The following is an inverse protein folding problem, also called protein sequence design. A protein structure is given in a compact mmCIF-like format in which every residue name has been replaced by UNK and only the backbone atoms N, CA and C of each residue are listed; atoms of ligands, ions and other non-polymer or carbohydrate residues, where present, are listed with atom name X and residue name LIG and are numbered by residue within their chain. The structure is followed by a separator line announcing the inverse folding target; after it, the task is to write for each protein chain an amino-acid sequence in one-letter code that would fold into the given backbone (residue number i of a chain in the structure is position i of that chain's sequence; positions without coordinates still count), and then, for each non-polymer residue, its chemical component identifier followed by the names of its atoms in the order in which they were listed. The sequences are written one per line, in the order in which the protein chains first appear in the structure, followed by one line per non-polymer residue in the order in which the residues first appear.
data_IF_913098169481
#
_entry.id   IF_913098169481
#
_cell.length_a   1.000
_cell.length_b   1.000
_cell.length_c   1.000
_cell.angle_alpha   90.00
_cell.angle_beta   90.00
_cell.angle_gamma   90.00
#
_symmetry.space_group_name_H-M   'P 1'
#
loop_
_entity.id
_entity.type
_entity.pdbx_description
1 polymer ?
#
# COMPACT_ATOMS: atom_id res chain seq x y z
N UNK A 1 -14.32 -10.69 8.04
CA UNK A 1 -14.96 -10.76 6.55
C UNK A 1 -15.73 -12.27 6.21
N UNK A 2 -16.75 -12.44 6.02
CA UNK A 2 -17.95 -13.83 6.04
C UNK A 2 -18.17 -14.21 4.71
N UNK A 3 -18.39 -15.63 4.39
CA UNK A 3 -18.38 -16.25 3.12
C UNK A 3 -19.62 -15.25 2.30
N UNK A 4 -20.80 -14.65 2.90
CA UNK A 4 -21.95 -14.26 2.40
C UNK A 4 -21.36 -12.77 1.28
N UNK A 5 -20.18 -12.70 1.99
CA UNK A 5 -19.19 -11.51 0.87
C UNK A 5 -19.07 -11.63 -0.41
N UNK A 6 -18.46 -12.85 -0.67
CA UNK A 6 -17.93 -13.49 -1.38
C UNK A 6 -18.54 -13.38 -3.50
N UNK A 7 -19.62 -13.23 -3.08
CA UNK A 7 -20.42 -13.01 -4.91
C UNK A 7 -20.24 -11.61 -4.98
N UNK A 8 -20.45 -10.79 -4.11
CA UNK A 8 -20.39 -9.13 -4.07
C UNK A 8 -18.69 -8.59 -3.91
N UNK A 9 -17.88 -9.01 -3.61
CA UNK A 9 -16.64 -8.85 -3.95
C UNK A 9 -16.27 -9.45 -5.26
N UNK A 10 -16.34 -10.77 -6.00
CA UNK A 10 -15.78 -11.14 -6.72
C UNK A 10 -16.56 -10.39 -8.36
N UNK A 11 -17.86 -10.04 -7.71
CA UNK A 11 -18.62 -9.38 -8.93
C UNK A 11 -18.01 -7.54 -8.98
N UNK A 12 -17.89 -7.18 -7.91
CA UNK A 12 -17.24 -5.98 -7.96
C UNK A 12 -15.88 -6.06 -8.47
N UNK A 13 -14.91 -6.56 -8.14
CA UNK A 13 -13.45 -6.93 -8.85
C UNK A 13 -13.51 -7.34 -10.25
N UNK A 14 -14.37 -7.80 -10.55
CA UNK A 14 -14.68 -8.14 -12.27
C UNK A 14 -14.69 -6.96 -13.21
N UNK A 15 -16.20 -6.30 -12.44
CA UNK A 15 -16.35 -4.58 -12.77
C UNK A 15 -15.42 -3.47 -13.10
N UNK A 16 -14.72 -3.65 -11.83
CA UNK A 16 -13.55 -2.56 -11.71
C UNK A 16 -12.37 -2.61 -12.55
N UNK A 17 -12.01 -3.45 -12.75
CA UNK A 17 -10.72 -4.21 -13.71
C UNK A 17 -10.55 -3.47 -15.09
N UNK A 18 -9.36 -3.31 -15.48
CA UNK A 18 -8.97 -3.16 -17.17
C UNK A 18 -10.04 -4.10 -17.78
N UNK A 19 -10.96 -3.36 -18.40
CA UNK A 19 -11.65 -4.27 -20.02
C UNK A 19 -12.35 -5.32 -19.35
N UNK A 20 -13.12 -5.29 -18.26
CA UNK A 20 -13.77 -5.98 -17.45
C UNK A 20 -13.87 -7.59 -18.09
N UNK A 21 -13.25 -8.04 -16.58
CA UNK A 21 -13.22 -9.48 -16.73
C UNK A 21 -11.64 -9.89 -16.85
N UNK A 22 -11.00 -10.27 -15.34
CA UNK A 22 -9.63 -9.92 -15.15
C UNK A 22 -9.41 -11.32 -13.90
N UNK A 23 -7.89 -11.60 -14.18
CA UNK A 23 -7.70 -12.12 -12.30
C UNK A 23 -7.58 -11.08 -11.54
N UNK A 24 -7.70 -12.22 -10.50
CA UNK A 24 -7.82 -11.34 -9.46
C UNK A 24 -6.61 -11.54 -8.46
N UNK A 25 -6.17 -10.87 -7.86
CA UNK A 25 -5.21 -10.89 -6.50
C UNK A 25 -6.36 -11.13 -4.93
N UNK A 26 -5.81 -12.10 -4.46
CA UNK A 26 -6.46 -12.41 -2.71
C UNK A 26 -5.73 -12.45 -1.70
N UNK A 27 -5.41 -11.28 -1.18
CA UNK A 27 -4.32 -11.17 -0.03
C UNK A 27 -4.67 -11.52 1.63
N UNK A 28 -3.71 -11.77 2.61
CA UNK A 28 -4.19 -11.62 3.76
C UNK A 28 -4.49 -10.50 4.32
N UNK A 29 -5.46 -9.94 5.15
CA UNK A 29 -5.36 -8.78 5.65
C UNK A 29 -4.26 -8.73 7.04
N UNK A 30 -3.04 -7.40 6.22
CA UNK A 30 -1.90 -7.66 7.63
C UNK A 30 -2.34 -6.43 8.58
N UNK A 31 -1.91 -7.17 9.32
CA UNK A 31 -2.11 -6.00 10.96
C UNK A 31 -0.72 -5.45 11.04
N UNK A 32 -0.90 -3.56 10.54
CA UNK A 32 0.35 -3.19 10.70
C UNK A 32 -0.09 -1.86 11.78
N UNK A 33 1.28 -1.49 12.30
CA UNK A 33 1.13 -0.22 13.07
C UNK A 33 0.84 0.96 12.15
N UNK A 34 1.75 1.20 11.32
CA UNK A 34 1.03 2.23 10.33
C UNK A 34 1.80 1.56 8.74
N UNK A 35 1.42 2.26 7.96
CA UNK A 35 1.65 2.20 6.39
C UNK A 35 2.69 3.48 5.95
N UNK A 36 3.64 3.24 5.17
CA UNK A 36 4.52 4.43 4.25
C UNK A 36 4.00 4.49 2.93
N UNK A 37 4.50 5.42 2.21
CA UNK A 37 5.37 5.29 1.27
C UNK A 37 6.86 5.94 1.20
N UNK A 38 7.78 5.18 0.75
CA UNK A 38 8.83 5.95 0.96
C UNK A 38 9.42 5.76 -0.73
N UNK A 39 9.67 7.03 -0.81
CA UNK A 39 10.01 7.87 -2.45
C UNK A 39 11.87 7.48 -2.31
N UNK A 40 11.49 6.69 -3.27
CA UNK A 40 12.71 5.69 -3.77
C UNK A 40 13.12 6.51 -5.41
N UNK A 41 14.59 7.20 -5.20
CA UNK A 41 15.22 8.04 -6.83
C UNK A 41 16.15 7.14 -6.93
N UNK A 42 16.24 6.09 -8.36
CA UNK A 42 16.78 5.47 -8.82
C UNK A 42 17.94 6.75 -10.11
N UNK A 43 18.63 6.63 -9.63
CA UNK A 43 19.87 8.40 -10.86
C UNK A 43 20.59 7.64 -10.83
N UNK A 44 21.28 8.35 -11.68
CA UNK A 44 22.93 8.07 -12.63
C UNK A 44 23.81 7.84 -11.73
N UNK A 45 24.21 8.53 -10.24
CA UNK A 45 24.71 8.67 -8.98
C UNK A 45 24.28 7.81 -8.04
N UNK A 46 22.85 6.82 -8.16
CA UNK A 46 23.06 5.90 -7.17
C UNK A 46 20.96 5.85 -6.83
N UNK A 47 21.03 4.98 -5.92
CA UNK A 47 19.63 4.96 -5.17
C UNK A 47 19.51 6.02 -4.07
N UNK A 48 18.52 6.52 -3.93
CA UNK A 48 18.22 7.90 -2.82
C UNK A 48 17.08 7.89 -2.13
N UNK A 49 17.17 8.23 -0.67
CA UNK A 49 15.45 7.69 -0.49
C UNK A 49 15.54 9.58 0.45
N UNK A 50 13.76 9.52 0.36
CA UNK A 50 13.50 10.17 0.71
C UNK A 50 13.25 9.81 2.56
N UNK A 51 13.06 10.84 3.36
CA UNK A 51 12.66 10.22 4.42
C UNK A 51 10.76 9.86 4.65
N UNK A 52 10.68 8.98 5.20
CA UNK A 52 9.34 8.25 5.15
C UNK A 52 7.84 9.02 5.06
N UNK A 53 7.35 8.81 4.24
CA UNK A 53 5.94 9.37 4.67
C UNK A 53 5.01 8.63 5.09
N UNK A 54 4.23 8.61 6.30
CA UNK A 54 3.29 7.94 6.66
C UNK A 54 1.91 8.34 5.73
N UNK A 55 0.59 8.00 6.12
CA UNK A 55 -0.19 8.64 5.23
C UNK A 55 -1.39 7.40 5.92
N UNK A 56 -2.89 8.10 5.72
CA UNK A 56 -3.85 7.74 5.98
C UNK A 56 -5.03 6.92 4.94
N UNK A 57 -5.37 5.79 4.46
CA UNK A 57 -6.11 5.43 3.44
C UNK A 57 -7.79 5.42 3.80
N UNK A 58 -8.58 5.60 3.57
CA UNK A 58 -9.71 6.05 3.94
C UNK A 58 -10.43 5.34 2.50
N UNK A 59 -11.90 4.44 2.32
CA UNK A 59 -12.48 4.12 0.81
C UNK A 59 -11.82 3.89 -0.09
N UNK A 60 -10.67 3.65 -0.16
CA UNK A 60 -9.49 3.45 -1.44
C UNK A 60 -8.96 4.52 -1.64
N UNK A 61 -9.38 6.31 -1.29
CA UNK A 61 -8.54 7.22 -0.78
C UNK A 61 -7.35 7.78 0.26
N UNK A 62 -6.51 8.56 -0.66
CA UNK A 62 -5.12 8.96 0.46
C UNK A 62 -5.82 9.83 1.13
N UNK A 63 -5.74 10.25 2.47
CA UNK A 63 -6.49 11.48 3.43
C UNK A 63 -5.47 12.28 3.39
N UNK A 64 -4.23 11.87 4.27
CA UNK A 64 -3.46 12.74 4.94
C UNK A 64 -1.98 12.10 4.32
N UNK A 65 -1.19 12.68 4.65
CA UNK A 65 0.48 12.48 4.89
C UNK A 65 1.12 13.38 5.97
N UNK A 66 2.08 12.34 6.10
CA UNK A 66 3.12 13.40 7.11
C UNK A 66 4.73 12.97 6.80
N UNK A 67 5.84 13.87 6.82
CA UNK A 67 7.08 13.46 6.83
C UNK A 67 8.18 14.34 8.02
N UNK A 68 8.44 13.31 8.92
CA UNK A 68 8.89 12.04 8.94
C UNK A 68 8.07 11.04 9.38
N UNK A 69 7.61 10.10 8.61
CA UNK A 69 6.92 8.63 10.06
C UNK A 69 7.99 8.50 10.50
N UNK A 70 7.34 8.32 12.39
CA UNK A 70 8.55 7.98 13.52
C UNK A 70 8.22 5.96 12.97
N UNK A 71 9.58 5.80 12.74
CA UNK A 71 10.19 4.56 12.62
C UNK A 71 10.93 3.97 13.36
N UNK A 72 11.15 2.34 13.98
CA UNK A 72 12.48 2.13 14.53
C UNK A 72 14.01 2.29 13.65
N UNK A 73 14.74 2.53 13.56
CA UNK A 73 16.15 2.20 13.15
C UNK A 73 15.57 0.87 12.21
N UNK A 74 15.85 -0.02 12.81
CA UNK A 74 15.71 -1.22 12.20
C UNK A 74 14.52 -1.49 11.17
N UNK A 75 13.22 -0.67 11.46
CA UNK A 75 12.30 -1.15 10.27
C UNK A 75 12.81 -0.10 9.29
N UNK A 76 13.26 1.21 9.49
CA UNK A 76 13.52 1.64 8.30
C UNK A 76 15.07 1.40 7.15
N UNK A 77 15.55 0.62 8.32
CA UNK A 77 16.56 0.41 7.74
C UNK A 77 16.22 -1.16 6.53
N UNK A 78 15.29 -1.73 7.06
CA UNK A 78 14.83 -2.69 6.39
C UNK A 78 13.90 -2.58 4.87
N UNK A 79 13.57 -1.02 4.90
CA UNK A 79 12.48 -0.17 4.45
C UNK A 79 13.34 -0.15 3.03
N UNK A 80 14.64 0.18 3.37
CA UNK A 80 15.41 0.84 2.66
C UNK A 80 16.25 -0.03 1.67
N UNK A 81 16.73 -1.22 2.17
CA UNK A 81 17.25 -2.33 1.73
C UNK A 81 17.07 -3.06 0.34
#
# INVERSE_FOLDING_TARGET
RTPEQLQSAWDYAQQGGRAGGGRVIVEGLVRFDFEITLLTISAVDGVHFCEPIGHRQEDGDYRESWQPQRMSATALSRAQA
#
